data_IF_774350573220
#
_entry.id   IF_774350573220
#
_cell.length_a   1.000
_cell.length_b   1.000
_cell.length_c   1.000
_cell.angle_alpha   90.00
_cell.angle_beta   90.00
_cell.angle_gamma   90.00
#
_symmetry.space_group_name_H-M   'P 1'
#
loop_
_entity.id
_entity.type
_entity.pdbx_description
1 polymer ?
#
# COMPACT_ATOMS: atom_id res chain seq x y z
N UNK A 1 10.47 0.99 2.77
CA UNK A 1 10.44 2.77 3.43
C UNK A 1 9.73 4.19 2.84
N UNK A 2 8.33 3.80 2.84
CA UNK A 2 7.73 4.44 1.70
C UNK A 2 7.65 6.09 2.17
N UNK A 3 7.94 6.47 3.46
CA UNK A 3 8.27 7.56 3.73
C UNK A 3 9.40 8.20 3.85
N UNK A 4 11.04 7.69 3.71
CA UNK A 4 12.37 7.93 3.45
C UNK A 4 11.92 8.11 1.95
N UNK A 5 11.17 7.09 0.94
CA UNK A 5 11.24 7.85 -0.20
C UNK A 5 10.45 8.69 -0.58
N UNK A 6 9.54 9.39 0.32
CA UNK A 6 8.82 10.15 -0.32
C UNK A 6 8.99 11.84 0.23
N UNK A 7 10.08 11.61 1.29
CA UNK A 7 11.05 12.68 1.81
C UNK A 7 12.20 12.86 0.62
N UNK A 8 12.69 11.85 -0.38
CA UNK A 8 13.70 12.44 -1.12
C UNK A 8 15.20 12.81 0.33
N UNK A 9 15.60 13.66 -0.10
CA UNK A 9 16.66 14.08 0.90
C UNK A 9 16.70 14.50 1.94
N UNK A 10 15.57 15.01 2.50
CA UNK A 10 15.38 15.75 3.45
C UNK A 10 15.14 14.61 4.82
N UNK A 11 15.30 13.61 4.87
CA UNK A 11 15.35 12.69 6.07
C UNK A 11 16.54 11.23 5.30
N UNK A 12 17.65 10.93 6.28
CA UNK A 12 17.77 9.64 6.32
C UNK A 12 17.26 8.17 6.70
N UNK A 13 17.09 7.33 6.04
CA UNK A 13 16.78 6.17 6.38
C UNK A 13 17.88 5.59 7.17
N UNK A 14 17.49 5.03 8.47
CA UNK A 14 18.40 3.66 8.74
C UNK A 14 18.02 2.22 8.34
N UNK A 15 18.68 1.52 8.15
CA UNK A 15 18.24 -0.07 7.08
C UNK A 15 18.12 -1.00 8.30
N UNK A 16 16.64 -1.59 8.82
CA UNK A 16 16.90 -2.18 9.49
C UNK A 16 16.62 -3.84 9.27
N UNK A 17 18.04 -4.44 9.97
CA UNK A 17 18.19 -6.31 9.28
C UNK A 17 17.03 -6.80 9.20
N UNK A 18 16.93 -7.92 7.94
CA UNK A 18 16.30 -8.40 7.33
C UNK A 18 15.34 -9.64 8.83
N UNK A 19 16.13 -10.12 9.12
CA UNK A 19 15.76 -10.70 10.39
C UNK A 19 15.12 -10.16 11.82
N UNK A 20 14.84 -8.93 11.74
CA UNK A 20 14.41 -8.04 12.42
C UNK A 20 13.70 -7.12 12.10
N UNK A 21 12.95 -7.12 11.04
CA UNK A 21 12.46 -6.22 9.76
C UNK A 21 10.73 -7.23 9.43
N UNK A 22 9.53 -6.41 10.47
CA UNK A 22 8.41 -6.76 10.48
C UNK A 22 8.20 -6.26 9.11
N UNK A 23 7.91 -6.91 8.14
CA UNK A 23 6.90 -6.81 6.92
C UNK A 23 5.50 -6.72 7.36
N UNK A 24 4.94 -5.38 6.93
CA UNK A 24 3.67 -4.79 7.17
C UNK A 24 2.54 -5.26 6.38
N UNK A 25 1.84 -5.63 6.89
CA UNK A 25 0.25 -5.99 5.75
C UNK A 25 -0.87 -5.22 5.68
N UNK A 26 -1.48 -4.52 4.83
CA UNK A 26 -2.49 -3.73 4.71
C UNK A 26 -3.61 -4.36 3.81
N UNK A 27 -4.36 -4.97 5.20
CA UNK A 27 -5.62 -5.52 4.00
C UNK A 27 -6.70 -4.20 3.63
N UNK A 28 -7.43 -4.35 2.41
CA UNK A 28 -8.54 -3.83 2.05
C UNK A 28 -9.41 -4.40 2.21
N UNK A 29 -10.68 -4.00 2.56
CA UNK A 29 -11.99 -4.80 2.35
C UNK A 29 -12.93 -3.86 2.28
N UNK A 30 -14.33 -4.38 1.71
CA UNK A 30 -15.70 -3.64 1.00
C UNK A 30 -16.44 -3.64 2.54
N UNK A 31 -16.95 -2.81 3.06
CA UNK A 31 -17.48 -2.17 3.98
C UNK A 31 -19.00 -3.02 3.21
N UNK A 32 -19.72 -3.60 4.37
CA UNK A 32 -20.85 -4.47 4.02
C UNK A 32 -22.33 -3.67 4.41
N UNK A 33 -22.15 -2.60 4.80
CA UNK A 33 -23.33 -1.96 4.85
C UNK A 33 -23.36 -0.74 3.88
N UNK A 34 -22.03 -0.46 2.80
CA UNK A 34 -22.14 0.33 2.09
C UNK A 34 -22.89 0.76 0.93
N UNK A 35 -23.62 1.95 0.84
CA UNK A 35 -24.61 2.29 -0.16
C UNK A 35 -23.98 1.98 -1.68
N UNK A 36 -22.66 2.31 -1.93
CA UNK A 36 -21.85 2.26 -2.97
C UNK A 36 -21.29 0.98 -3.45
N UNK A 37 -21.44 -0.22 -2.69
CA UNK A 37 -21.11 -1.68 -3.32
C UNK A 37 -20.15 -1.91 -4.42
N UNK A 38 -20.98 -1.58 -5.52
CA UNK A 38 -20.14 -1.48 -7.16
C UNK A 38 -18.95 -1.06 -7.24
N UNK A 39 -18.84 0.32 -6.57
CA UNK A 39 -18.23 1.50 -6.36
C UNK A 39 -16.54 0.58 -5.54
N UNK A 40 -17.27 0.12 -4.37
CA UNK A 40 -16.34 -0.01 -3.07
C UNK A 40 -15.37 -1.56 -3.60
N UNK A 41 -16.23 -2.38 -4.66
CA UNK A 41 -15.77 -3.99 -5.21
C UNK A 41 -14.79 -3.15 -6.26
N UNK A 42 -15.16 -2.14 -7.29
CA UNK A 42 -14.36 -1.46 -8.52
C UNK A 42 -12.79 -1.01 -7.37
N UNK A 43 -13.00 0.03 -6.76
CA UNK A 43 -11.97 0.18 -5.84
C UNK A 43 -11.02 -0.80 -5.37
N UNK A 44 -11.38 -1.86 -4.50
CA UNK A 44 -10.68 -3.19 -3.90
C UNK A 44 -9.57 -3.61 -5.04
N UNK A 45 -10.68 -3.84 -6.25
CA UNK A 45 -10.46 -4.49 -6.96
C UNK A 45 -9.31 -3.54 -8.14
N UNK A 46 -8.81 -2.50 -8.17
CA UNK A 46 -7.53 -1.40 -9.03
C UNK A 46 -6.62 -1.28 -7.63
N UNK A 47 -6.95 -1.17 -6.60
CA UNK A 47 -5.75 -1.67 -5.39
C UNK A 47 -5.38 -2.43 -4.95
N UNK A 48 -6.10 -3.88 -5.40
CA UNK A 48 -5.21 -5.18 -5.88
C UNK A 48 -4.87 -5.60 -6.47
N UNK A 49 -5.11 -5.06 -8.03
CA UNK A 49 -4.76 -5.76 -9.33
C UNK A 49 -4.86 -4.86 -10.23
N UNK A 50 -5.27 -3.50 -10.16
CA UNK A 50 -5.35 -2.60 -11.16
C UNK A 50 -4.26 -1.56 -10.84
N UNK A 51 -4.28 -0.32 -11.83
CA UNK A 51 -3.36 0.71 -11.82
C UNK A 51 -3.41 1.71 -10.27
N UNK A 52 -3.96 1.57 -9.73
CA UNK A 52 -3.68 1.49 -8.00
C UNK A 52 -2.60 0.80 -7.43
N UNK A 53 -2.45 -0.84 -8.20
CA UNK A 53 -1.50 -1.84 -7.60
C UNK A 53 0.11 -0.80 -7.86
N UNK A 54 -0.03 -0.37 -9.59
CA UNK A 54 0.92 -0.07 -9.79
C UNK A 54 1.74 1.51 -8.97
N UNK A 55 0.22 1.88 -8.78
CA UNK A 55 0.49 3.30 -7.80
C UNK A 55 1.56 2.83 -6.51
N UNK A 56 1.32 2.05 -6.33
CA UNK A 56 1.26 1.25 -4.83
C UNK A 56 2.76 1.09 -5.20
N UNK A 57 3.03 0.19 -5.73
CA UNK A 57 4.27 -0.17 -6.27
C UNK A 57 5.72 0.86 -6.52
N UNK A 58 4.86 1.81 -6.94
CA UNK A 58 5.57 2.76 -7.54
C UNK A 58 6.19 4.00 -6.23
N UNK A 59 5.51 3.48 -5.37
CA UNK A 59 5.96 4.82 -4.24
C UNK A 59 6.05 3.59 -2.95
N UNK A 60 7.06 2.59 -3.01
CA UNK A 60 7.72 1.65 -2.38
C UNK A 60 6.21 0.60 -1.79
N UNK A 61 5.01 0.46 -1.59
CA UNK A 61 4.83 -0.53 -1.27
C UNK A 61 4.86 -1.66 -1.90
N UNK A 62 4.44 -2.72 -1.18
CA UNK A 62 4.60 -4.18 -1.57
C UNK A 62 3.01 -4.63 -2.44
N UNK A 63 3.29 -6.13 -3.11
CA UNK A 63 2.29 -6.59 -3.42
C UNK A 63 1.07 -7.48 -2.44
N UNK A 64 0.04 -7.05 -3.00
CA UNK A 64 -0.64 -8.30 -1.98
C UNK A 64 0.14 -9.54 -2.18
#
# INVERSE_FOLDING_TARGET
ATDVTAAGTTVAGVPIPDDQNVIATYPIAVVKASTHLKAARAFVDEIVSGDGQKALLARGFLGP
#
